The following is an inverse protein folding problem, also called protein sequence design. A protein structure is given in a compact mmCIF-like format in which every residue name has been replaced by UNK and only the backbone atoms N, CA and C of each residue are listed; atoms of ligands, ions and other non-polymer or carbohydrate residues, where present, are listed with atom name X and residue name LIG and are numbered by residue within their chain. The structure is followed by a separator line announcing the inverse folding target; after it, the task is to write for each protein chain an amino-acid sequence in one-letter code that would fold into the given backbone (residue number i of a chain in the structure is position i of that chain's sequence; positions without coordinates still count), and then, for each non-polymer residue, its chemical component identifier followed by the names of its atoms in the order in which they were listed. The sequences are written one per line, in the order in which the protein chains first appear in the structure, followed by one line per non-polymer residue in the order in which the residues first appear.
data_IF_712847129148
#
_entry.id   IF_712847129148
#
_cell.length_a   1.000
_cell.length_b   1.000
_cell.length_c   1.000
_cell.angle_alpha   90.00
_cell.angle_beta   90.00
_cell.angle_gamma   90.00
#
_symmetry.space_group_name_H-M   'P 1'
#
loop_
_entity.id
_entity.type
_entity.pdbx_description
1 polymer ?
#
# COMPACT_ATOMS: atom_id res chain seq x y z
N UNK A 1 11.42 -12.43 -22.18
CA UNK A 1 11.54 -11.54 -21.03
C UNK A 1 11.09 -12.33 -19.81
N UNK A 2 12.26 -11.80 -18.49
CA UNK A 2 11.35 -12.27 -17.30
C UNK A 2 11.61 -11.26 -16.63
N UNK A 3 10.84 -11.39 -14.97
CA UNK A 3 11.16 -10.38 -13.80
C UNK A 3 12.70 -10.62 -13.17
N UNK A 4 12.88 -9.99 -12.91
CA UNK A 4 14.06 -10.54 -12.41
C UNK A 4 14.43 -9.56 -11.03
N UNK A 5 14.50 -9.97 -9.86
CA UNK A 5 14.65 -9.68 -8.83
C UNK A 5 16.26 -9.94 -8.32
N UNK A 6 16.84 -8.69 -8.22
CA UNK A 6 18.40 -8.19 -7.20
C UNK A 6 18.42 -8.05 -5.75
N UNK A 7 18.30 -9.38 -5.26
CA UNK A 7 17.91 -9.92 -4.29
C UNK A 7 18.57 -8.83 -2.48
N UNK A 8 20.07 -8.56 -2.83
CA UNK A 8 21.23 -7.80 -1.92
C UNK A 8 20.49 -6.53 -1.94
N UNK A 9 19.87 -5.45 -3.20
CA UNK A 9 19.06 -4.58 -2.89
C UNK A 9 17.61 -4.45 -2.44
N UNK A 10 16.91 -5.75 -2.73
CA UNK A 10 15.92 -5.55 -2.03
C UNK A 10 15.89 -5.73 -0.75
N UNK A 11 16.68 -6.87 -0.41
CA UNK A 11 17.08 -7.07 1.44
C UNK A 11 17.83 -5.58 2.22
N UNK A 12 18.82 -4.79 1.19
CA UNK A 12 18.79 -3.39 1.59
C UNK A 12 17.90 -2.66 1.56
N UNK A 13 17.13 -2.75 1.10
CA UNK A 13 15.46 -1.40 0.76
C UNK A 13 14.34 -2.18 1.85
N UNK A 14 14.47 -3.27 2.53
CA UNK A 14 14.07 -3.83 3.54
C UNK A 14 14.43 -3.23 5.16
N UNK A 15 15.47 -3.75 4.96
CA UNK A 15 16.35 -2.88 6.62
C UNK A 15 16.66 -1.45 6.55
N UNK A 16 16.70 -0.91 5.19
CA UNK A 16 16.82 0.83 5.55
C UNK A 16 15.50 1.48 6.38
N UNK A 17 14.33 0.99 5.52
CA UNK A 17 12.89 1.20 5.63
C UNK A 17 12.68 0.87 7.31
N UNK A 18 13.12 -0.38 7.91
CA UNK A 18 13.30 -0.15 9.44
C UNK A 18 14.14 0.31 10.02
N UNK A 19 15.46 0.47 9.45
CA UNK A 19 16.35 1.81 10.18
C UNK A 19 15.47 3.08 10.15
N UNK A 20 15.07 3.60 8.88
CA UNK A 20 14.57 5.00 9.08
C UNK A 20 13.58 4.71 9.85
N UNK A 21 12.52 3.99 10.43
CA UNK A 21 11.72 4.21 10.93
C UNK A 21 12.01 3.80 12.35
N UNK A 22 13.04 2.96 12.96
CA UNK A 22 13.82 3.87 14.03
C UNK A 22 13.41 4.79 14.82
N UNK A 23 13.64 6.11 14.12
CA UNK A 23 13.30 7.19 14.69
C UNK A 23 11.56 7.81 14.87
N UNK A 24 11.19 6.64 14.70
CA UNK A 24 9.78 7.21 15.47
C UNK A 24 9.37 5.64 16.41
N UNK A 25 9.40 5.92 16.97
CA UNK A 25 8.98 4.56 17.88
C UNK A 25 8.13 4.06 18.34
N UNK A 26 6.96 5.27 18.12
CA UNK A 26 5.39 4.29 18.28
C UNK A 26 4.80 4.39 17.30
N UNK A 27 5.32 4.00 15.96
CA UNK A 27 5.07 3.85 14.53
C UNK A 27 5.29 2.28 14.46
N UNK A 28 4.59 1.21 13.99
CA UNK A 28 4.60 0.20 12.89
C UNK A 28 4.54 0.00 12.01
N UNK A 29 5.29 -0.53 11.24
CA UNK A 29 5.43 -0.81 10.02
C UNK A 29 4.49 -2.07 9.73
N UNK A 30 3.58 -1.79 8.77
CA UNK A 30 2.49 -3.00 8.27
C UNK A 30 2.85 -2.75 6.45
N UNK A 31 3.86 -3.76 5.96
CA UNK A 31 3.90 -3.95 4.58
C UNK A 31 2.71 -3.72 3.34
N UNK A 32 2.91 -3.17 2.22
CA UNK A 32 2.25 -3.75 1.60
C UNK A 32 2.27 -4.66 0.85
N UNK A 33 1.64 -6.05 0.98
CA UNK A 33 1.78 -7.10 0.37
C UNK A 33 1.37 -7.19 -1.51
N UNK A 34 0.84 -6.16 -1.68
CA UNK A 34 -0.03 -5.87 -3.57
C UNK A 34 1.41 -5.20 -4.20
N UNK A 35 2.14 -4.72 -3.57
CA UNK A 35 3.35 -4.69 -4.49
C UNK A 35 4.30 -5.48 -5.15
N UNK A 36 4.23 -6.96 -4.39
CA UNK A 36 4.99 -8.04 -4.69
C UNK A 36 4.65 -9.36 -4.68
N UNK A 37 2.87 -9.39 -4.12
CA UNK A 37 2.08 -10.60 -3.99
C UNK A 37 2.76 -11.71 -3.96
N UNK A 38 3.73 -11.94 -3.17
CA UNK A 38 5.22 -13.04 -3.27
C UNK A 38 5.36 -13.35 -1.33
N UNK A 39 4.92 -14.74 -1.30
CA UNK A 39 4.84 -14.54 0.54
C UNK A 39 6.56 -14.53 0.91
N UNK A 40 7.56 -15.31 0.37
CA UNK A 40 9.07 -14.93 0.68
C UNK A 40 9.45 -13.82 0.92
N UNK A 41 9.04 -12.42 0.35
CA UNK A 41 9.27 -11.62 0.31
C UNK A 41 8.63 -10.84 1.93
N UNK A 42 6.96 -10.86 2.03
CA UNK A 42 6.87 -10.57 2.94
C UNK A 42 7.32 -11.16 4.22
N UNK A 43 7.76 -12.49 4.37
CA UNK A 43 8.60 -13.04 5.16
C UNK A 43 9.78 -12.47 5.63
N UNK A 44 10.45 -11.97 4.67
CA UNK A 44 11.50 -11.00 4.58
C UNK A 44 11.24 -9.85 5.50
N UNK A 45 10.10 -9.21 5.32
CA UNK A 45 10.10 -7.66 5.84
C UNK A 45 8.98 -8.35 7.22
N UNK A 46 8.44 -9.30 7.63
CA UNK A 46 8.40 -9.86 8.67
C UNK A 46 9.52 -10.35 9.68
N UNK A 47 10.49 -10.48 9.49
CA UNK A 47 11.74 -10.73 9.97
C UNK A 47 12.47 -9.85 10.70
N UNK A 48 11.64 -8.22 9.96
CA UNK A 48 12.39 -6.86 10.44
C UNK A 48 11.50 -6.13 11.56
N UNK A 49 12.71 -5.55 12.58
CA UNK A 49 11.48 -4.83 13.85
C UNK A 49 10.63 -4.24 13.07
N UNK A 50 9.93 -3.83 14.21
CA UNK A 50 8.77 -2.88 13.96
C UNK A 50 7.42 -3.41 13.38
N UNK A 51 7.67 -4.83 12.42
CA UNK A 51 6.74 -5.13 11.24
C UNK A 51 5.81 -6.16 11.98
N UNK A 52 4.37 -5.30 12.08
CA UNK A 52 3.12 -5.86 13.27
C UNK A 52 2.51 -6.83 12.13
N UNK A 53 3.00 -7.28 10.65
CA UNK A 53 1.95 -7.69 9.93
C UNK A 53 2.18 -7.45 8.41
N UNK A 54 0.84 -7.72 7.65
CA UNK A 54 0.63 -7.17 5.92
C UNK A 54 -0.16 -6.49 5.65
N UNK A 55 -0.46 -5.36 4.83
CA UNK A 55 -1.44 -5.08 4.34
C UNK A 55 -2.46 -6.03 3.14
N UNK A 56 -2.97 -6.59 2.44
CA UNK A 56 -3.14 -6.80 1.32
C UNK A 56 -4.31 -5.65 0.83
N UNK A 57 -4.35 -5.65 -0.66
CA UNK A 57 -5.65 -4.92 -1.09
C UNK A 57 -6.77 -5.53 -1.31
N UNK A 58 -6.63 -7.14 -1.56
CA UNK A 58 -7.86 -8.57 -2.32
C UNK A 58 -7.90 -8.96 -1.27
N UNK A 59 -8.48 -9.88 -1.06
CA UNK A 59 -8.74 -11.35 -0.12
C UNK A 59 -8.36 -12.79 -0.49
N UNK A 60 -7.72 -12.56 -2.18
CA UNK A 60 -7.28 -13.23 -2.58
C UNK A 60 -5.32 -13.25 -2.38
N UNK A 61 -5.16 -11.93 -2.37
CA UNK A 61 -3.75 -11.78 -1.38
C UNK A 61 -3.70 -12.08 0.05
N UNK A 62 -4.49 -11.57 0.98
CA UNK A 62 -5.13 -12.43 1.98
C UNK A 62 -4.87 -14.08 2.21
N UNK A 63 -5.48 -14.28 1.60
CA UNK A 63 -5.32 -16.19 1.46
C UNK A 63 -4.55 -16.53 1.02
N UNK A 64 -3.60 -15.85 0.14
CA UNK A 64 -1.98 -16.53 -0.06
C UNK A 64 -1.20 -16.06 1.07
N UNK A 65 -1.33 -15.04 1.43
CA UNK A 65 -0.39 -14.23 2.84
C UNK A 65 -0.89 -15.13 4.37
N UNK A 66 -2.04 -15.34 4.78
CA UNK A 66 -2.61 -15.86 6.05
C UNK A 66 -1.65 -16.75 6.92
N UNK A 67 -1.52 -17.98 6.26
CA UNK A 67 -0.96 -19.11 6.77
C UNK A 67 0.72 -18.42 7.27
N UNK A 68 1.62 -17.17 6.44
CA UNK A 68 2.67 -17.30 6.72
C UNK A 68 3.33 -16.02 7.88
N UNK A 69 2.07 -15.22 7.18
CA UNK A 69 2.45 -13.81 7.87
C UNK A 69 1.95 -13.83 9.46
N UNK A 70 0.27 -14.20 9.54
CA UNK A 70 -0.41 -14.42 10.47
C UNK A 70 -0.86 -13.26 11.05
N UNK A 71 -0.76 -12.14 10.55
CA UNK A 71 -1.61 -10.81 10.74
C UNK A 71 -1.39 -10.16 9.51
N UNK A 72 -2.78 -9.91 8.90
CA UNK A 72 -3.39 -8.92 7.96
C UNK A 72 -4.00 -8.24 8.02
N UNK A 73 -4.05 -7.07 7.39
CA UNK A 73 -4.71 -5.24 7.37
C UNK A 73 -5.43 -6.12 5.79
N UNK A 74 -6.85 -5.86 5.79
CA UNK A 74 -6.86 -5.95 4.33
C UNK A 74 -7.82 -4.39 4.07
N UNK A 75 -7.06 -3.44 3.63
CA UNK A 75 -6.96 -2.26 3.13
C UNK A 75 -7.83 -1.95 1.76
N UNK A 76 -8.87 -2.47 1.92
CA UNK A 76 -10.13 -2.02 0.95
C UNK A 76 -11.31 -2.56 1.13
N UNK A 77 -12.72 -1.97 1.13
CA UNK A 77 -13.76 -2.50 1.63
C UNK A 77 -14.40 -3.90 0.73
N UNK A 78 -15.12 -4.50 1.01
CA UNK A 78 -15.77 -6.05 0.87
C UNK A 78 -17.45 -5.60 0.81
N UNK A 79 -17.60 -6.00 -0.53
CA UNK A 79 -18.81 -5.48 -0.95
C UNK A 79 -19.83 -6.81 -1.09
N UNK A 80 -19.20 -8.21 -0.63
CA UNK A 80 -19.91 -9.22 -1.21
C UNK A 80 -19.73 -10.19 -0.30
N UNK A 81 -21.01 -11.01 0.13
CA UNK A 81 -20.47 -12.42 1.21
C UNK A 81 -20.11 -13.37 1.15
N UNK A 82 -19.35 -13.89 -0.18
CA UNK A 82 -19.10 -14.74 -0.55
C UNK A 82 -17.17 -14.21 -0.34
N UNK A 83 -16.69 -12.82 -0.51
CA UNK A 83 -15.77 -12.38 -0.26
C UNK A 83 -15.59 -11.79 1.43
N UNK A 84 -16.32 -11.72 1.99
CA UNK A 84 -16.60 -11.87 2.96
C UNK A 84 -16.37 -12.73 4.24
N UNK A 85 -17.62 -13.92 3.72
CA UNK A 85 -16.66 -15.44 4.36
C UNK A 85 -15.16 -16.00 4.37
N UNK A 86 -14.81 -15.67 2.93
CA UNK A 86 -13.32 -16.41 2.65
C UNK A 86 -12.54 -15.54 3.68
N UNK A 87 -12.70 -13.96 3.98
CA UNK A 87 -11.82 -13.23 4.62
C UNK A 87 -11.48 -13.73 5.74
N UNK A 88 -13.05 -14.19 6.82
CA UNK A 88 -13.58 -14.19 7.86
C UNK A 88 -12.71 -16.07 8.37
N UNK A 89 -12.97 -16.83 7.13
CA UNK A 89 -12.57 -18.15 7.74
C UNK A 89 -10.70 -18.01 7.68
N UNK A 90 -10.07 -16.83 7.46
CA UNK A 90 -8.88 -16.67 7.68
C UNK A 90 -8.62 -16.36 9.12
N UNK A 91 -9.52 -16.00 9.72
CA UNK A 91 -9.41 -15.79 11.23
C UNK A 91 -9.52 -16.95 11.81
N UNK A 92 -10.39 -17.93 11.08
CA UNK A 92 -10.20 -19.41 11.74
C UNK A 92 -9.45 -20.43 11.98
N UNK A 93 -8.15 -19.94 11.15
CA UNK A 93 -7.28 -20.27 10.54
C UNK A 93 -6.17 -19.98 11.90
N UNK A 94 -6.64 -19.12 12.87
CA UNK A 94 -5.45 -18.67 13.75
C UNK A 94 -4.47 -17.57 12.80
N UNK A 95 -4.83 -16.55 12.05
CA UNK A 95 -4.88 -15.21 11.30
C UNK A 95 -5.56 -14.55 12.50
N UNK A 96 -4.86 -13.32 12.64
CA UNK A 96 -5.27 -12.30 12.81
C UNK A 96 -5.84 -11.22 11.74
N UNK A 97 -6.83 -10.96 11.88
CA UNK A 97 -7.80 -10.28 10.36
C UNK A 97 -8.12 -9.07 10.91
N UNK A 98 -7.67 -7.80 10.09
CA UNK A 98 -8.68 -6.55 10.32
C UNK A 98 -8.91 -5.76 9.30
N UNK A 99 -10.62 -5.48 8.79
CA UNK A 99 -10.53 -4.84 7.62
C UNK A 99 -10.99 -3.58 7.62
N UNK A 100 -11.13 -2.87 6.83
CA UNK A 100 -11.24 -1.64 6.39
C UNK A 100 -13.19 -1.61 5.99
N UNK A 101 -13.50 -0.54 6.36
CA UNK A 101 -14.74 -0.56 6.02
C UNK A 101 -15.27 1.32 6.06
N UNK A 102 -16.14 1.37 4.89
CA UNK A 102 -16.62 2.77 5.09
C UNK A 102 -17.97 3.00 5.18
N UNK A 103 -18.53 1.91 5.23
CA UNK A 103 -20.25 1.88 5.43
C UNK A 103 -21.08 0.72 6.51
N UNK A 104 -21.98 1.11 7.08
CA UNK A 104 -22.59 0.18 7.95
C UNK A 104 -23.05 -1.27 7.11
N UNK A 105 -23.13 -1.48 5.62
CA UNK A 105 -23.50 -2.41 5.04
C UNK A 105 -22.62 -3.23 4.62
N UNK A 106 -21.32 -2.59 4.41
CA UNK A 106 -20.16 -3.12 4.25
C UNK A 106 -19.60 -4.17 5.78
N UNK A 107 -20.01 -3.69 6.88
CA UNK A 107 -19.45 -4.05 7.88
C UNK A 107 -20.87 -5.40 8.60
N UNK A 108 -21.77 -5.28 8.09
CA UNK A 108 -22.62 -6.30 8.52
C UNK A 108 -22.38 -7.15 7.74
N UNK A 109 -22.18 -7.36 6.16
CA UNK A 109 -21.54 -8.31 5.47
C UNK A 109 -20.34 -8.72 6.66
N UNK A 110 -19.58 -8.42 6.91
CA UNK A 110 -18.18 -8.83 7.69
C UNK A 110 -18.67 -9.40 8.99
N UNK A 111 -20.11 -8.79 9.63
CA UNK A 111 -20.65 -9.23 11.33
C UNK A 111 -21.24 -10.96 10.80
N UNK A 112 -21.91 -10.65 9.67
CA UNK A 112 -22.52 -12.00 9.33
C UNK A 112 -21.60 -13.07 8.62
N UNK A 113 -20.77 -12.87 8.15
CA UNK A 113 -19.82 -13.75 7.77
C UNK A 113 -18.78 -14.12 8.49
N UNK A 114 -17.98 -13.30 10.56
CA UNK A 114 -17.29 -13.83 11.26
C UNK A 114 -18.58 -14.30 12.16
N UNK A 115 -19.73 -14.24 12.59
CA UNK A 115 -20.68 -15.07 12.83
C UNK A 115 -20.91 -16.38 12.54
N UNK A 116 -20.61 -16.16 11.38
CA UNK A 116 -20.55 -17.75 10.30
C UNK A 116 -19.86 -18.71 10.90
N UNK A 117 -18.64 -18.32 10.97
CA UNK A 117 -17.02 -18.84 10.96
C UNK A 117 -16.55 -18.55 12.31
N UNK A 118 -17.68 -18.45 13.57
CA UNK A 118 -17.43 -18.40 14.67
C UNK A 118 -16.51 -17.46 15.18
N UNK A 119 -15.90 -16.67 14.70
CA UNK A 119 -14.65 -15.32 15.27
C UNK A 119 -15.25 -13.84 15.27
N UNK A 120 -14.49 -13.61 15.78
CA UNK A 120 -14.43 -11.79 15.59
C UNK A 120 -13.36 -11.48 14.60
N UNK A 121 -13.77 -10.27 14.41
CA UNK A 121 -12.97 -9.64 12.91
C UNK A 121 -12.49 -7.68 13.65
N UNK A 122 -10.96 -7.67 13.54
CA UNK A 122 -10.65 -6.17 13.58
C UNK A 122 -11.32 -5.36 12.75
N UNK A 123 -12.18 -4.24 12.69
CA UNK A 123 -12.17 -3.55 11.64
C UNK A 123 -11.78 -2.00 11.86
N UNK A 124 -11.36 -0.82 10.95
CA UNK A 124 -10.97 0.48 10.92
C UNK A 124 -12.34 1.18 10.12
N UNK A 125 -12.54 2.74 10.42
CA UNK A 125 -13.21 3.10 9.32
C UNK A 125 -11.99 3.70 8.11
N UNK A 126 -12.31 3.12 7.01
CA UNK A 126 -12.18 3.89 6.13
C UNK A 126 -12.33 5.84 5.84
N UNK A 127 -11.03 6.55 5.89
CA UNK A 127 -11.53 8.12 6.18
C UNK A 127 -10.82 8.56 4.88
N UNK A 128 -11.86 9.59 4.23
CA UNK A 128 -11.11 10.26 2.71
C UNK A 128 -10.17 11.54 3.49
N UNK A 129 -8.95 11.04 3.61
CA UNK A 129 -7.81 12.11 3.83
C UNK A 129 -7.35 12.95 2.84
N UNK A 130 -8.15 13.37 1.57
CA UNK A 130 -8.21 13.67 0.23
C UNK A 130 -7.63 13.07 -1.20
N UNK A 131 -8.15 11.57 -1.17
CA UNK A 131 -7.65 10.84 -2.18
C UNK A 131 -8.94 10.98 -2.58
N UNK A 132 -10.14 11.44 -2.75
CA UNK A 132 -11.56 11.29 -3.02
C UNK A 132 -12.00 9.93 -4.13
N UNK A 133 -11.18 8.54 -3.37
CA UNK A 133 -11.49 7.51 -3.75
C UNK A 133 -12.47 6.07 -2.85
N UNK A 134 -12.39 6.58 -1.79
CA UNK A 134 -13.26 5.55 -0.83
C UNK A 134 -12.87 6.28 0.29
N UNK A 135 -13.88 5.84 1.73
CA UNK A 135 -13.92 6.73 3.08
C UNK A 135 -14.95 7.58 3.46
N UNK A 136 -15.40 7.67 4.30
CA UNK A 136 -16.26 8.56 4.96
C UNK A 136 -15.91 9.92 4.79
N UNK A 137 -16.01 11.00 4.42
CA UNK A 137 -15.81 12.41 4.49
C UNK A 137 -15.45 13.16 5.46
N UNK A 138 -15.77 13.01 6.82
CA UNK A 138 -15.45 13.52 7.76
C UNK A 138 -15.73 12.79 9.49
N UNK A 139 -15.39 13.66 10.44
CA UNK A 139 -15.87 13.25 11.59
C UNK A 139 -16.78 12.54 12.11
N UNK A 140 -18.03 13.28 11.70
CA UNK A 140 -19.69 13.39 11.79
C UNK A 140 -19.83 11.61 11.68
N UNK A 141 -19.24 11.19 10.02
CA UNK A 141 -19.88 10.52 9.34
C UNK A 141 -19.20 9.12 9.61
N UNK A 142 -17.92 9.28 10.47
CA UNK A 142 -16.58 8.49 11.31
C UNK A 142 -17.23 8.03 12.33
N UNK A 143 -17.47 9.05 12.89
CA UNK A 143 -18.17 8.71 14.61
C UNK A 143 -19.74 8.04 14.10
N UNK A 144 -20.62 8.42 13.43
CA UNK A 144 -21.91 7.55 13.41
C UNK A 144 -21.92 6.24 12.64
N UNK A 145 -20.84 5.98 11.84
CA UNK A 145 -20.48 4.71 11.84
C UNK A 145 -19.76 3.62 13.14
N UNK A 146 -18.83 3.99 13.59
CA UNK A 146 -18.07 3.66 14.56
C UNK A 146 -19.24 3.67 15.68
N UNK A 147 -20.10 4.36 15.66
CA UNK A 147 -21.35 3.41 16.61
C UNK A 147 -22.33 2.69 15.98
N UNK A 148 -22.67 2.24 14.69
CA UNK A 148 -23.11 0.97 14.07
C UNK A 148 -22.16 -0.15 14.06
N UNK A 149 -20.76 0.51 14.06
CA UNK A 149 -20.08 -0.85 14.33
C UNK A 149 -19.95 -1.48 15.80
N UNK A 150 -20.17 -0.42 16.74
CA UNK A 150 -20.39 -0.98 18.21
C UNK A 150 -21.36 -1.80 18.59
N UNK A 151 -22.67 -2.00 17.68
CA UNK A 151 -23.52 -3.07 17.84
C UNK A 151 -23.51 -4.12 17.32
N UNK A 152 -22.43 -4.48 16.42
CA UNK A 152 -21.80 -5.53 16.09
C UNK A 152 -20.81 -6.70 16.87
N UNK A 153 -21.66 -7.54 17.47
CA UNK A 153 -20.54 -8.04 18.56
C UNK A 153 -19.54 -8.81 18.19
N UNK A 154 -19.82 -9.80 16.73
CA UNK A 154 -18.39 -9.92 15.63
C UNK A 154 -17.14 -9.06 15.67
N UNK A 155 -17.57 -7.89 15.31
CA UNK A 155 -16.29 -6.84 14.83
C UNK A 155 -15.92 -5.94 16.35
N UNK A 156 -14.45 -5.85 15.85
CA UNK A 156 -13.91 -4.71 17.11
C UNK A 156 -13.28 -3.77 16.15
N UNK A 157 -14.08 -2.51 16.53
CA UNK A 157 -13.79 -1.36 15.95
C UNK A 157 -12.00 -0.92 17.00
N UNK A 158 -11.44 -0.61 15.83
CA UNK A 158 -9.49 -0.51 16.07
C UNK A 158 -9.24 0.89 15.68
N UNK A 159 -9.88 1.79 15.26
CA UNK A 159 -9.37 2.95 14.75
C UNK A 159 -9.98 3.17 13.52
N UNK A 160 -8.46 3.89 12.98
CA UNK A 160 -9.16 4.30 11.37
C UNK A 160 -7.88 4.03 10.67
N UNK A 161 -8.31 4.24 8.84
CA UNK A 161 -7.54 4.16 7.89
C UNK A 161 -6.94 5.29 7.18
N UNK A 162 -6.32 6.06 6.95
CA UNK A 162 -6.21 7.34 6.11
C UNK A 162 -5.34 7.52 4.85
N UNK A 163 -5.33 6.71 4.01
CA UNK A 163 -4.62 6.48 2.98
C UNK A 163 -4.67 7.93 1.78
N UNK A 164 -3.09 9.05 1.82
CA UNK A 164 -3.52 9.67 0.82
C UNK A 164 -2.68 9.31 -0.36
N UNK A 165 -3.50 8.44 -1.26
CA UNK A 165 -2.49 8.07 -2.44
C UNK A 165 -2.10 9.12 -3.60
N UNK A 166 -2.70 10.26 -3.76
CA UNK A 166 -2.07 11.52 -4.64
C UNK A 166 -1.18 11.90 -4.12
N UNK A 167 -0.35 11.87 -2.90
CA UNK A 167 0.80 12.41 -2.16
C UNK A 167 2.13 11.52 -2.82
N UNK A 168 2.00 10.71 -2.57
CA UNK A 168 3.09 9.64 -3.30
C UNK A 168 3.90 9.95 -4.10
N UNK A 169 3.45 11.00 -5.56
CA UNK A 169 3.78 10.65 -6.35
C UNK A 169 4.25 12.27 -6.57
N UNK A 170 3.72 13.12 -5.94
CA UNK A 170 4.35 14.79 -5.81
C UNK A 170 5.86 14.64 -5.67
N UNK A 171 6.20 15.65 -6.87
CA UNK A 171 7.72 15.56 -7.09
C UNK A 171 8.30 16.27 -6.11
N UNK A 172 8.03 17.43 -5.82
CA UNK A 172 8.61 18.63 -5.29
C UNK A 172 8.49 18.10 -3.41
N UNK A 173 9.20 17.97 -2.66
CA UNK A 173 9.70 17.78 -1.08
C UNK A 173 8.94 18.18 -0.62
N UNK A 174 9.18 19.47 -0.44
CA UNK A 174 7.72 20.47 -0.01
C UNK A 174 6.58 20.27 -0.30
N UNK A 175 6.34 20.51 -1.53
CA UNK A 175 4.71 19.87 -1.44
C UNK A 175 4.10 18.60 -1.30
N UNK A 176 4.83 17.58 -1.27
CA UNK A 176 4.64 16.34 -0.86
C UNK A 176 4.35 16.30 1.06
N UNK A 177 4.91 16.81 1.90
CA UNK A 177 5.25 16.70 2.91
C UNK A 177 3.76 17.79 3.02
N UNK A 178 3.94 18.71 2.53
CA UNK A 178 2.16 19.89 2.61
C UNK A 178 1.36 19.01 2.55
N UNK A 179 1.11 18.15 1.90
CA UNK A 179 -0.12 17.35 1.08
C UNK A 179 -0.25 15.93 2.09
N UNK A 180 1.01 15.29 2.76
CA UNK A 180 1.02 14.55 3.74
C UNK A 180 0.95 14.96 5.07
N UNK A 181 1.01 16.49 5.60
CA UNK A 181 1.03 17.22 6.80
C UNK A 181 -0.89 17.63 6.59
N UNK A 182 -1.27 17.89 5.46
CA UNK A 182 -3.35 17.86 5.57
C UNK A 182 -3.80 16.98 5.50
N UNK A 183 -3.33 15.97 4.93
CA UNK A 183 -3.80 14.04 5.38
C UNK A 183 -3.77 14.37 6.68
N UNK A 184 -2.73 14.22 7.14
CA UNK A 184 -2.74 13.90 9.00
C UNK A 184 -3.04 14.62 9.54
N UNK A 185 -3.75 16.04 9.58
CA UNK A 185 -4.64 16.84 10.04
C UNK A 185 -6.29 16.48 9.66
N UNK A 186 -6.73 16.04 8.98
CA UNK A 186 -7.67 15.49 8.51
C UNK A 186 -7.76 14.13 9.21
N UNK A 187 -7.03 12.93 9.44
CA UNK A 187 -6.84 12.24 10.27
C UNK A 187 -7.07 12.54 12.18
N UNK A 188 -6.29 13.71 12.23
CA UNK A 188 -6.33 13.77 13.75
C UNK A 188 -7.62 15.11 14.13
N UNK A 189 -8.03 15.28 13.16
CA UNK A 189 -9.83 15.78 13.50
C UNK A 189 -10.58 14.58 13.73
N UNK A 190 -10.63 13.63 12.83
CA UNK A 190 -11.58 12.47 13.07
C UNK A 190 -11.28 11.39 14.23
N UNK A 191 -9.70 11.21 14.33
CA UNK A 191 -9.65 10.74 15.85
C UNK A 191 -9.86 11.51 17.22
N UNK A 192 -10.27 12.83 17.11
CA UNK A 192 -10.50 13.29 18.00
C UNK A 192 -11.70 13.19 18.43
N UNK A 193 -12.56 13.57 17.37
CA UNK A 193 -13.85 12.78 17.08
C UNK A 193 -14.56 12.19 17.66
N UNK A 194 -14.03 10.57 17.16
CA UNK A 194 -13.64 9.47 17.73
C UNK A 194 -13.96 8.98 19.25
N UNK A 195 -12.55 9.91 19.84
CA UNK A 195 -12.38 9.57 21.47
C UNK A 195 -13.50 10.20 21.94
N UNK A 196 -13.83 11.72 21.51
CA UNK A 196 -14.79 12.37 22.49
C UNK A 196 -15.98 12.08 22.27
N UNK A 197 -16.16 10.94 21.35
CA UNK A 197 -17.26 9.60 21.30
C UNK A 197 -17.54 8.69 22.19
N UNK A 198 -16.46 8.36 22.98
CA UNK A 198 -16.39 7.44 23.41
C UNK A 198 -15.38 6.05 22.91
N UNK A 199 -14.70 6.18 21.64
CA UNK A 199 -14.26 5.30 20.93
C UNK A 199 -12.93 5.73 20.75
N UNK A 200 -11.91 4.93 21.21
CA UNK A 200 -10.71 4.55 21.14
C UNK A 200 -9.85 4.19 20.03
N UNK A 201 -9.21 4.70 19.09
CA UNK A 201 -8.10 4.63 18.02
C UNK A 201 -7.39 4.36 18.45
N UNK A 202 -6.73 2.62 18.61
CA UNK A 202 -5.91 1.89 18.76
C UNK A 202 -5.06 1.98 17.65
N UNK A 203 -5.07 2.00 16.13
CA UNK A 203 -4.65 2.13 15.42
C UNK A 203 -4.72 3.12 14.15
N UNK A 204 -3.83 4.18 14.05
CA UNK A 204 -4.36 5.29 12.40
C UNK A 204 -3.46 4.71 11.80
N UNK A 205 -3.84 4.23 10.25
CA UNK A 205 -2.81 3.66 9.69
C UNK A 205 -3.04 4.19 8.63
N UNK A 206 -1.70 4.32 7.94
CA UNK A 206 -2.03 5.34 6.22
C UNK A 206 -0.68 5.20 5.33
N UNK A 207 -0.47 6.03 4.89
CA UNK A 207 1.04 6.16 4.26
C UNK A 207 1.44 5.12 3.33
N UNK A 208 2.18 5.89 2.65
CA UNK A 208 2.75 5.07 1.68
C UNK A 208 4.30 5.38 1.15
N UNK A 209 5.06 4.69 -0.04
CA UNK A 209 6.93 4.80 -0.28
C UNK A 209 6.99 6.11 -0.18
N UNK A 210 5.99 7.38 -0.87
CA UNK A 210 6.53 8.53 -0.79
C UNK A 210 6.11 9.18 0.20
N UNK A 211 5.57 8.89 1.26
CA UNK A 211 4.84 9.95 2.59
C UNK A 211 5.75 9.38 3.76
N UNK A 212 5.55 7.76 3.68
CA UNK A 212 5.99 7.51 5.52
C UNK A 212 6.86 8.00 6.54
N UNK A 213 7.47 8.70 5.68
CA UNK A 213 8.29 9.61 6.89
C UNK A 213 7.87 10.61 7.68
N UNK A 214 7.13 11.81 6.70
CA UNK A 214 6.07 12.53 7.07
C UNK A 214 4.77 11.97 7.75
N UNK A 215 4.25 10.95 7.49
CA UNK A 215 3.35 10.75 7.98
C UNK A 215 3.49 9.88 9.75
N UNK A 216 4.91 8.80 9.41
CA UNK A 216 5.50 8.75 11.20
C UNK A 216 5.84 9.98 11.79
N UNK A 217 6.02 11.18 11.36
CA UNK A 217 6.58 12.14 11.61
C UNK A 217 5.37 13.03 12.21
N UNK A 218 3.95 12.65 12.14
CA UNK A 218 2.60 13.99 12.10
C UNK A 218 2.37 13.79 13.38
N UNK A 219 2.50 12.63 14.29
CA UNK A 219 2.37 12.30 15.88
C UNK A 219 0.89 11.92 15.46
N UNK A 220 0.55 11.70 14.36
CA UNK A 220 -1.04 11.26 14.17
C UNK A 220 -1.11 9.52 13.90
N UNK A 221 -0.47 9.04 12.77
CA UNK A 221 -0.04 7.73 12.44
C UNK A 221 0.72 6.76 13.53
N UNK A 222 -0.24 5.71 13.88
CA UNK A 222 0.49 4.70 14.95
C UNK A 222 1.14 3.76 14.20
N UNK A 223 0.82 3.76 12.66
CA UNK A 223 1.07 2.45 12.09
C UNK A 223 1.05 3.15 10.27
N UNK A 224 2.68 2.57 9.41
CA UNK A 224 2.38 2.99 8.04
C UNK A 224 2.47 2.08 6.62
N UNK A 225 1.88 1.91 5.85
CA UNK A 225 1.57 1.00 4.81
C UNK A 225 2.76 1.18 3.65
N UNK A 226 3.48 1.55 3.51
CA UNK A 226 4.56 1.56 2.46
C UNK A 226 4.81 0.09 1.93
N UNK A 227 4.98 -0.22 0.48
CA UNK A 227 5.05 -1.37 -0.32
C UNK A 227 6.11 -1.60 -1.26
N UNK A 228 5.93 -0.58 -2.22
CA UNK A 228 6.84 -0.45 -3.77
C UNK A 228 8.28 0.05 -3.03
N UNK A 229 8.69 0.35 -1.75
CA UNK A 229 9.82 0.75 -1.38
C UNK A 229 10.88 -0.52 -0.92
N UNK A 230 10.45 -1.71 -1.59
CA UNK A 230 11.19 -3.35 -1.48
C UNK A 230 11.96 -3.03 -3.00
N UNK A 231 11.31 -2.62 -3.76
CA UNK A 231 11.89 -2.81 -5.65
C UNK A 231 12.16 -1.32 -5.97
N UNK A 232 11.73 -0.12 -5.42
CA UNK A 232 11.69 1.30 -6.00
C UNK A 232 10.84 1.28 -7.27
N UNK A 233 11.04 1.85 -7.96
CA UNK A 233 10.48 1.94 -9.60
C UNK A 233 11.01 3.43 -10.15
N UNK A 234 10.88 3.57 -11.53
CA UNK A 234 11.06 4.50 -11.76
C UNK A 234 10.39 6.02 -11.58
N UNK A 235 9.10 5.51 -11.41
CA UNK A 235 8.56 6.96 -11.11
C UNK A 235 8.44 6.95 -9.67
N UNK A 236 8.73 6.40 -8.42
CA UNK A 236 9.09 6.73 -7.65
C UNK A 236 10.20 7.77 -7.48
N UNK A 237 11.72 7.16 -8.46
CA UNK A 237 12.95 7.80 -8.21
C UNK A 237 12.83 9.28 -8.96
N UNK A 238 11.90 9.94 -9.53
CA UNK A 238 11.38 10.74 -10.06
C UNK A 238 11.13 11.77 -8.70
N UNK A 239 10.95 11.65 -7.52
CA UNK A 239 10.62 12.66 -6.71
C UNK A 239 11.61 12.72 -5.88
N UNK A 240 11.66 14.33 -5.84
CA UNK A 240 12.78 15.17 -5.30
C UNK A 240 12.80 15.15 -3.62
N UNK A 241 13.96 15.06 -3.34
CA UNK A 241 14.31 15.25 -1.61
C UNK A 241 14.88 16.90 -1.13
N UNK A 242 14.61 16.97 -0.54
CA UNK A 242 14.52 18.47 0.51
C UNK A 242 15.42 18.86 -0.43
N UNK A 243 16.88 18.81 -1.05
CA UNK A 243 17.97 19.56 -1.35
C UNK A 243 17.15 19.93 -3.06
N UNK A 244 16.36 18.97 -3.80
CA UNK A 244 15.93 18.78 -4.79
C UNK A 244 16.76 18.16 -6.20
N UNK A 245 17.35 16.97 -4.96
CA UNK A 245 17.62 15.82 -6.18
C UNK A 245 17.13 14.79 -6.28
N UNK A 246 17.30 13.49 -6.66
CA UNK A 246 15.84 12.81 -7.16
C UNK A 246 16.53 11.64 -5.93
N UNK A 247 14.91 10.90 -5.41
CA UNK A 247 15.07 10.51 -4.24
C UNK A 247 16.28 9.14 -4.52
N UNK A 248 17.07 8.85 -3.83
CA UNK A 248 18.36 7.82 -3.93
C UNK A 248 17.76 6.65 -2.30
N UNK A 249 17.09 7.26 -1.74
CA UNK A 249 17.06 5.99 -0.73
C UNK A 249 16.44 4.65 -0.85
N UNK A 250 15.68 4.37 -2.12
CA UNK A 250 15.48 2.88 -2.70
C UNK A 250 16.64 2.89 -3.47
N UNK A 251 17.41 1.23 -3.69
CA UNK A 251 17.78 0.98 -4.85
C UNK A 251 16.11 0.39 -5.77
N UNK A 252 16.87 0.19 -6.76
CA UNK A 252 16.17 -0.48 -8.03
C UNK A 252 16.63 -2.14 -8.12
N UNK A 253 15.79 -2.75 -7.17
CA UNK A 253 16.00 -4.36 -6.96
C UNK A 253 15.08 -5.44 -8.27
N UNK A 254 13.76 -4.76 -9.10
CA UNK A 254 13.12 -4.49 -9.81
C UNK A 254 13.11 -4.88 -11.13
N UNK A 255 13.69 -5.80 -12.16
CA UNK A 255 13.87 -5.55 -13.43
C UNK A 255 13.29 -6.87 -14.49
N UNK A 256 13.15 -5.71 -16.18
CA UNK A 256 12.64 -6.70 -16.49
C UNK A 256 14.24 -7.57 -17.52
N UNK A 257 14.17 -8.54 -17.51
CA UNK A 257 15.71 -8.66 -18.40
C UNK A 257 14.20 -8.90 -19.78
N UNK A 258 15.75 -8.53 -20.99
CA UNK A 258 14.91 -8.70 -22.44
C UNK A 258 15.97 -9.03 -23.39
N UNK A 259 15.59 -8.98 -24.47
CA UNK A 259 16.71 -9.72 -25.26
C UNK A 259 16.14 -8.61 -26.69
N UNK A 260 17.19 -8.45 -27.45
CA UNK A 260 17.06 -7.37 -28.37
C UNK A 260 16.69 -8.63 -29.70
N UNK A 261 15.36 -8.55 -30.38
CA UNK A 261 15.54 -10.02 -31.66
C UNK A 261 15.26 -8.99 -33.11
N UNK A 262 15.57 -7.69 -32.60
CA UNK A 262 15.62 -6.83 -34.37
C UNK A 262 16.81 -5.80 -33.78
N UNK A 263 17.50 -5.31 -34.99
CA UNK A 263 18.80 -4.01 -35.34
C UNK A 263 18.14 -3.18 -36.66
N UNK A 264 17.62 -2.58 -36.82
CA UNK A 264 17.29 -1.91 -37.74
C UNK A 264 18.58 -0.86 -37.64
N UNK A 265 19.75 -0.78 -38.19
CA UNK A 265 20.75 0.08 -38.27
C UNK A 265 20.41 1.59 -38.98
N UNK A 266 19.76 1.15 -39.73
CA UNK A 266 19.93 2.54 -41.02
C UNK A 266 18.61 3.68 -40.22
N UNK A 267 17.25 2.62 -39.33
CA UNK A 267 16.71 3.76 -38.69
C UNK A 267 16.68 3.56 -37.06
N UNK A 268 18.49 3.66 -36.95
CA UNK A 268 18.83 3.67 -35.05
C UNK A 268 17.73 3.14 -34.27
N UNK A 269 16.95 1.64 -34.65
CA UNK A 269 15.71 1.11 -34.26
C UNK A 269 16.60 -0.36 -33.54
N UNK A 270 16.62 -0.64 -32.25
CA UNK A 270 16.63 -2.21 -31.55
C UNK A 270 14.73 -2.24 -31.05
N UNK A 271 14.52 -3.44 -31.52
CA UNK A 271 13.23 -4.45 -31.02
C UNK A 271 13.23 -5.22 -29.70
N UNK A 272 12.64 -4.88 -28.59
CA UNK A 272 13.21 -5.91 -27.98
C UNK A 272 11.71 -6.93 -27.25
N UNK A 273 12.85 -8.22 -26.93
CA UNK A 273 11.10 -9.06 -26.91
C UNK A 273 10.33 -9.10 -25.49
N UNK A 274 10.59 -7.75 -24.37
CA UNK A 274 9.79 -7.53 -23.55
C UNK A 274 8.49 -5.93 -23.90
N UNK A 275 7.57 -6.66 -24.27
CA UNK A 275 6.27 -5.38 -24.16
C UNK A 275 5.10 -5.55 -22.92
N UNK A 276 3.96 -5.18 -23.35
CA UNK A 276 3.11 -4.80 -22.46
C UNK A 276 2.47 -5.93 -21.68
N UNK A 277 2.90 -7.10 -22.42
CA UNK A 277 2.45 -8.40 -21.34
C UNK A 277 3.63 -8.54 -20.59
N UNK A 278 4.96 -8.00 -20.69
CA UNK A 278 5.92 -7.99 -19.09
C UNK A 278 5.86 -7.02 -18.81
N UNK A 279 5.55 -5.81 -19.16
CA UNK A 279 5.86 -4.19 -18.29
C UNK A 279 4.60 -3.63 -18.90
N UNK A 280 4.10 -2.93 -17.41
CA UNK A 280 3.16 -2.03 -17.61
C UNK A 280 3.23 -0.74 -18.50
N UNK A 281 2.69 0.31 -18.84
CA UNK A 281 2.93 1.47 -19.24
C UNK A 281 2.33 2.51 -18.58
N UNK A 282 1.48 1.77 -17.56
CA UNK A 282 0.64 3.20 -16.98
C UNK A 282 0.89 4.20 -16.35
N UNK A 283 2.39 4.37 -15.79
CA UNK A 283 3.03 5.61 -15.42
C UNK A 283 4.25 5.81 -16.37
N UNK A 284 4.43 5.47 -17.88
CA UNK A 284 5.18 6.17 -18.78
C UNK A 284 6.03 4.52 -18.97
N UNK A 285 6.85 4.77 -19.95
CA UNK A 285 7.68 3.54 -20.49
C UNK A 285 8.61 3.36 -19.55
N UNK A 286 9.24 1.94 -19.65
CA UNK A 286 10.62 1.71 -18.48
C UNK A 286 11.79 2.08 -18.47
N UNK A 287 12.62 2.59 -18.11
CA UNK A 287 13.93 2.68 -18.74
C UNK A 287 15.23 1.87 -18.57
N UNK A 288 15.76 1.97 -19.60
CA UNK A 288 17.05 1.00 -19.56
C UNK A 288 18.15 1.13 -18.73
N UNK A 289 18.47 0.30 -18.05
CA UNK A 289 19.62 0.12 -16.87
C UNK A 289 20.65 0.19 -17.52
N UNK A 290 21.70 1.29 -17.08
CA UNK A 290 23.50 1.73 -17.42
C UNK A 290 22.93 2.31 -18.76
N UNK A 291 22.31 2.85 -19.16
CA UNK A 291 22.02 4.15 -19.90
C UNK A 291 21.15 5.20 -19.54
N UNK A 292 21.60 6.57 -19.92
CA UNK A 292 21.19 7.56 -19.27
C UNK A 292 19.92 8.06 -19.80
N UNK A 293 19.07 8.70 -19.39
CA UNK A 293 17.37 8.17 -20.03
C UNK A 293 16.79 9.32 -21.18
N UNK A 294 18.41 10.20 -21.61
CA UNK A 294 18.14 10.80 -22.94
C UNK A 294 18.74 9.75 -24.24
N UNK A 295 19.19 8.51 -23.68
CA UNK A 295 20.26 7.32 -24.75
C UNK A 295 19.05 6.73 -25.74
N UNK A 296 18.15 7.12 -24.95
CA UNK A 296 16.86 6.30 -26.19
C UNK A 296 15.88 6.61 -26.15
N UNK A 297 14.97 6.42 -27.10
CA UNK A 297 13.04 6.84 -27.04
C UNK A 297 12.59 5.62 -27.11
N UNK A 298 11.82 5.08 -26.06
CA UNK A 298 11.51 3.70 -25.55
C UNK A 298 9.51 4.07 -25.95
N UNK A 299 9.20 2.94 -27.31
CA UNK A 299 7.90 3.25 -27.97
C UNK A 299 7.16 1.84 -27.51
N UNK A 300 6.09 1.72 -27.40
CA UNK A 300 5.42 0.72 -27.57
C UNK A 300 4.86 0.72 -29.00
N UNK A 301 4.90 -0.28 -29.90
CA UNK A 301 4.29 -0.40 -30.99
C UNK A 301 3.58 -1.72 -30.77
N UNK A 302 3.27 -2.81 -30.52
CA UNK A 302 2.67 -3.90 -30.84
C UNK A 302 1.71 -4.00 -29.41
N UNK A 303 0.61 -3.68 -30.21
CA UNK A 303 -0.87 -3.81 -29.27
C UNK A 303 -1.56 -3.86 -30.08
N UNK A 304 -1.97 -5.01 -30.74
CA UNK A 304 -3.63 -5.00 -31.66
C UNK A 304 -5.35 -3.98 -30.91
N UNK A 305 -4.74 -4.19 -29.78
CA UNK A 305 -6.06 -3.66 -29.30
C UNK A 305 -6.11 -2.44 -28.46
N UNK A 306 -5.90 -1.29 -29.39
CA UNK A 306 -5.99 0.42 -28.44
C UNK A 306 -6.04 1.02 -30.23
N UNK A 307 -7.21 1.19 -30.28
CA UNK A 307 -7.80 2.10 -31.86
C UNK A 307 -7.09 3.49 -31.45
N UNK A 308 -7.51 4.35 -32.55
CA UNK A 308 -6.24 5.43 -33.49
C UNK A 308 -5.57 6.38 -32.45
#
# INVERSE_FOLDING_TARGET
PALVLELDALEANIRRMTETLGGFPDVALRPHAKSHKTVEVAMLQMHQPRTVGVCCQKVAEAVAMADAVGDILLTNEIATPAKARRLAALARRGCSVTAVVDSLQSAELLAAAARTEGVRLGVLVDVNVGQDRCGVDGPQEAVALARGLAELPELHFRGIQGYQGLAQHIRNHSERSAAAAAAAARAREVVSALEAAGFQCEVVTGGGTGTYEFDAASGVFTEVQPGSYVFGDVDYSRNLDAEGDPVSAWRQSLFVAATVVSRNTAARRVVLDAGLKAVSYDSGPPLVRGWPDSAARIESGGGGHTNP
#
